data_IF_693855023766
#
_entry.id   IF_693855023766
#
_cell.length_a   1.000
_cell.length_b   1.000
_cell.length_c   1.000
_cell.angle_alpha   90.00
_cell.angle_beta   90.00
_cell.angle_gamma   90.00
#
_symmetry.space_group_name_H-M   'P 1'
#
loop_
_entity.id
_entity.type
_entity.pdbx_description
1 polymer ?
#
# COMPACT_ATOMS: atom_id res chain seq x y z
N UNK A 1 30.94 -1.03 6.08
CA UNK A 1 30.88 -2.17 6.91
C UNK A 1 29.63 -2.47 6.79
N UNK A 2 29.51 -3.68 6.49
CA UNK A 2 28.29 -4.50 5.67
C UNK A 2 28.08 -5.58 6.99
N UNK A 3 26.86 -6.00 6.63
CA UNK A 3 26.09 -7.54 7.63
C UNK A 3 26.24 -8.38 6.87
N UNK A 4 26.70 -9.55 7.26
CA UNK A 4 26.95 -10.97 6.87
C UNK A 4 26.34 -11.77 7.24
N UNK A 5 25.16 -11.93 6.33
CA UNK A 5 23.93 -13.01 6.45
C UNK A 5 23.90 -14.71 6.27
N UNK A 6 24.39 -14.97 7.00
CA UNK A 6 24.63 -16.83 6.71
C UNK A 6 22.96 -17.71 6.71
N UNK A 7 22.75 -18.32 5.71
CA UNK A 7 22.23 -19.55 5.73
C UNK A 7 22.55 -20.45 4.88
N UNK A 8 22.20 -22.01 5.35
CA UNK A 8 22.51 -23.18 4.51
C UNK A 8 22.00 -23.38 3.19
N UNK A 9 20.71 -23.09 3.24
CA UNK A 9 20.20 -22.74 2.26
C UNK A 9 19.53 -21.50 1.63
N UNK A 10 20.37 -20.44 0.48
CA UNK A 10 19.61 -18.91 0.11
C UNK A 10 18.34 -19.35 -0.74
N UNK A 11 17.24 -19.35 -0.05
CA UNK A 11 15.76 -18.95 -1.33
C UNK A 11 15.49 -18.17 -1.39
N UNK A 12 14.85 -17.67 -3.12
CA UNK A 12 14.16 -16.05 -3.08
C UNK A 12 13.29 -15.39 -1.66
N UNK A 13 12.72 -16.56 -0.92
CA UNK A 13 11.61 -15.68 0.00
C UNK A 13 12.47 -15.17 1.06
N UNK A 14 14.36 -15.92 1.60
CA UNK A 14 15.03 -15.42 2.41
C UNK A 14 15.85 -14.17 1.89
N UNK A 15 15.89 -13.83 0.48
CA UNK A 15 16.84 -13.04 0.17
C UNK A 15 15.46 -11.30 0.15
N UNK A 16 14.45 -12.07 -0.38
CA UNK A 16 13.47 -11.07 -0.31
C UNK A 16 13.29 -10.43 1.08
N UNK A 17 12.63 -11.53 2.37
CA UNK A 17 12.61 -10.61 3.46
C UNK A 17 13.57 -9.89 4.21
N UNK A 18 14.95 -10.48 3.88
CA UNK A 18 15.90 -9.76 4.54
C UNK A 18 16.37 -8.55 4.02
N UNK A 19 16.64 -8.72 2.75
CA UNK A 19 16.37 -7.18 1.61
C UNK A 19 15.51 -6.13 2.09
N UNK A 20 14.21 -6.57 2.57
CA UNK A 20 13.32 -5.81 2.62
C UNK A 20 13.85 -5.65 4.17
N UNK A 21 14.08 -6.28 5.17
CA UNK A 21 13.99 -5.51 6.75
C UNK A 21 15.61 -4.59 6.93
N UNK A 22 16.65 -5.48 6.43
CA UNK A 22 17.86 -4.58 6.40
C UNK A 22 18.05 -3.64 5.34
N UNK A 23 18.04 -3.61 4.15
CA UNK A 23 18.15 -2.64 2.90
C UNK A 23 16.83 -1.45 2.87
N UNK A 24 15.55 -2.30 3.12
CA UNK A 24 14.56 -1.09 3.48
C UNK A 24 13.99 -0.20 4.07
N UNK A 25 14.27 -0.91 5.42
CA UNK A 25 13.62 -0.67 6.71
C UNK A 25 14.73 0.12 7.27
N UNK A 26 15.84 -0.90 7.69
CA UNK A 26 16.82 -0.42 8.71
C UNK A 26 18.03 0.18 7.49
N UNK A 27 17.45 0.61 6.02
CA UNK A 27 18.84 1.04 5.76
C UNK A 27 20.51 1.15 6.18
N UNK A 28 20.69 -0.75 6.05
CA UNK A 28 22.27 -1.21 5.85
C UNK A 28 22.32 -2.43 4.97
N UNK A 29 23.49 -2.34 4.24
CA UNK A 29 23.83 -3.35 3.29
C UNK A 29 23.57 -4.66 3.79
N UNK A 30 23.75 -5.69 3.24
CA UNK A 30 23.89 -7.09 3.34
C UNK A 30 24.67 -7.71 2.08
N UNK A 31 25.20 -9.07 2.55
CA UNK A 31 25.81 -9.96 2.25
C UNK A 31 25.40 -11.04 2.22
N UNK A 32 24.73 -12.04 1.69
CA UNK A 32 24.85 -13.18 1.67
C UNK A 32 25.32 -14.56 1.51
N UNK A 33 25.94 -15.48 2.54
CA UNK A 33 26.72 -16.35 2.27
C UNK A 33 25.84 -18.07 2.90
N UNK A 34 26.06 -18.66 1.82
CA UNK A 34 26.54 -20.35 2.62
C UNK A 34 27.62 -20.83 2.83
N UNK A 35 28.58 -20.11 2.61
CA UNK A 35 29.69 -20.69 3.17
C UNK A 35 30.47 -20.17 4.86
N UNK A 36 30.36 -21.49 5.49
CA UNK A 36 30.47 -21.56 7.24
C UNK A 36 31.76 -20.56 7.49
N UNK A 37 32.70 -21.23 7.05
CA UNK A 37 33.81 -21.00 7.41
C UNK A 37 34.43 -19.15 6.82
N UNK A 38 33.99 -19.00 5.72
CA UNK A 38 34.16 -17.42 5.72
C UNK A 38 33.22 -16.67 6.36
N UNK A 39 31.60 -17.12 6.73
CA UNK A 39 30.84 -16.40 7.93
C UNK A 39 31.73 -16.37 9.08
N UNK A 40 32.53 -17.44 9.82
CA UNK A 40 32.83 -18.05 11.12
C UNK A 40 34.03 -16.62 10.91
N UNK A 41 35.04 -16.80 9.81
CA UNK A 41 36.19 -15.86 9.87
C UNK A 41 36.33 -14.64 9.59
N UNK A 42 34.91 -14.15 9.24
CA UNK A 42 34.63 -12.48 8.69
C UNK A 42 34.85 -11.63 10.42
N UNK A 43 35.03 -10.25 9.96
CA UNK A 43 35.04 -9.67 10.84
C UNK A 43 33.81 -8.87 11.14
N UNK A 44 33.08 -8.38 9.54
CA UNK A 44 32.18 -7.97 9.66
C UNK A 44 30.70 -8.14 11.06
N UNK A 45 29.63 -7.57 11.16
CA UNK A 45 28.44 -8.15 11.83
C UNK A 45 27.66 -9.25 11.09
N UNK A 46 27.69 -10.34 12.16
CA UNK A 46 27.34 -11.81 11.64
C UNK A 46 26.07 -12.07 12.39
N UNK A 47 25.57 -11.83 11.31
CA UNK A 47 23.68 -12.53 11.41
C UNK A 47 23.76 -13.96 10.75
N UNK A 48 23.16 -15.17 11.84
CA UNK A 48 22.82 -16.27 11.36
C UNK A 48 21.19 -16.56 10.98
N UNK A 49 20.92 -17.30 9.97
CA UNK A 49 19.43 -17.70 9.49
C UNK A 49 19.28 -19.40 9.72
N UNK A 50 18.46 -20.31 10.04
CA UNK A 50 18.98 -21.48 10.09
C UNK A 50 17.96 -22.30 11.23
N UNK A 51 18.55 -23.55 11.44
CA UNK A 51 18.33 -24.62 12.20
C UNK A 51 19.33 -24.82 13.82
N UNK A 52 20.87 -24.46 13.07
CA UNK A 52 21.44 -24.03 14.70
C UNK A 52 22.41 -23.03 14.74
N UNK A 53 22.77 -22.58 15.76
CA UNK A 53 23.96 -21.45 15.43
C UNK A 53 25.49 -21.81 15.15
N UNK A 54 25.88 -21.25 14.97
CA UNK A 54 27.50 -21.75 14.40
C UNK A 54 28.32 -20.61 15.52
N UNK A 55 28.59 -19.81 15.83
CA UNK A 55 29.12 -19.05 16.95
C UNK A 55 28.69 -18.31 17.80
N UNK A 56 29.37 -17.23 17.81
CA UNK A 56 29.13 -16.27 18.73
C UNK A 56 28.43 -14.85 17.85
N UNK A 57 27.56 -15.24 16.74
CA UNK A 57 26.85 -14.56 15.98
C UNK A 57 25.88 -13.76 16.65
N UNK A 58 24.90 -12.85 15.96
CA UNK A 58 23.21 -12.97 16.13
C UNK A 58 22.43 -14.33 15.34
N UNK A 59 22.08 -15.21 16.08
CA UNK A 59 21.30 -16.40 15.70
C UNK A 59 19.83 -16.06 15.48
N UNK A 60 19.19 -16.10 14.20
CA UNK A 60 17.52 -16.34 14.28
C UNK A 60 17.24 -17.62 13.92
N UNK A 61 16.97 -18.52 14.68
CA UNK A 61 16.05 -19.59 14.60
C UNK A 61 14.96 -19.84 13.34
N UNK A 62 14.85 -20.96 11.97
CA UNK A 62 14.37 -20.82 11.48
C UNK A 62 13.15 -21.78 10.86
N UNK A 63 11.98 -21.14 10.54
CA UNK A 63 10.62 -22.64 10.11
C UNK A 63 11.10 -22.51 8.40
N UNK A 64 9.84 -23.66 8.17
CA UNK A 64 10.15 -24.05 7.20
C UNK A 64 9.25 -23.31 6.06
N UNK A 65 8.74 -21.99 6.52
CA UNK A 65 8.42 -21.10 5.69
C UNK A 65 8.99 -20.60 4.78
N UNK A 66 10.31 -19.95 4.54
CA UNK A 66 11.34 -19.24 4.14
C UNK A 66 11.91 -20.30 3.48
N UNK A 67 11.70 -21.42 3.07
CA UNK A 67 12.80 -22.97 2.96
C UNK A 67 11.92 -23.36 1.83
N UNK A 68 10.77 -23.16 1.69
CA UNK A 68 9.77 -24.10 0.44
C UNK A 68 9.48 -22.59 -0.43
N UNK A 69 9.16 -23.32 -1.61
CA UNK A 69 8.59 -22.97 -2.84
C UNK A 69 7.21 -22.95 -2.90
N UNK A 70 6.13 -23.68 -2.15
CA UNK A 70 5.03 -24.15 -2.55
C UNK A 70 3.74 -23.17 -1.81
N UNK A 71 2.69 -22.67 -2.33
CA UNK A 71 1.68 -22.39 -1.63
C UNK A 71 0.67 -23.20 -1.04
N UNK A 72 0.59 -23.52 0.29
CA UNK A 72 0.46 -24.47 1.35
C UNK A 72 -0.76 -23.70 2.60
N UNK A 73 -1.67 -24.21 2.74
CA UNK A 73 -2.31 -23.69 3.65
C UNK A 73 -1.35 -24.32 4.84
N UNK A 74 -1.35 -22.56 5.59
CA UNK A 74 -0.77 -22.69 6.72
C UNK A 74 -1.59 -22.31 8.30
N UNK A 75 -1.36 -23.27 9.22
CA UNK A 75 -2.07 -22.94 10.65
C UNK A 75 -0.79 -22.49 11.53
N UNK A 76 -0.37 -21.36 11.34
CA UNK A 76 0.65 -21.02 12.17
C UNK A 76 -0.09 -20.81 13.31
N UNK A 77 1.30 -21.83 14.06
CA UNK A 77 1.35 -21.17 16.18
C UNK A 77 1.26 -20.22 16.29
N UNK A 78 1.11 -19.59 17.19
CA UNK A 78 1.00 -18.23 18.24
C UNK A 78 1.26 -18.38 19.58
N UNK A 79 2.31 -17.56 19.79
CA UNK A 79 2.60 -17.13 21.20
C UNK A 79 2.39 -15.38 21.49
N UNK A 80 2.24 -15.86 22.63
CA UNK A 80 2.07 -13.79 23.74
C UNK A 80 3.50 -13.26 23.04
N UNK A 81 3.14 -12.02 22.93
CA UNK A 81 4.65 -11.15 22.62
C UNK A 81 4.42 -9.86 22.98
N UNK A 82 4.24 -9.40 24.23
CA UNK A 82 3.74 -8.05 25.01
C UNK A 82 2.26 -8.16 24.65
N UNK A 83 1.54 -7.06 24.30
CA UNK A 83 -0.05 -7.21 24.02
C UNK A 83 -0.33 -7.54 22.75
N UNK A 84 0.61 -8.41 22.19
CA UNK A 84 -0.13 -9.27 20.71
C UNK A 84 0.44 -10.23 20.61
N UNK A 85 0.04 -11.17 19.40
CA UNK A 85 0.64 -12.64 18.92
C UNK A 85 1.51 -12.92 17.97
N UNK A 86 2.43 -13.28 18.26
CA UNK A 86 3.46 -13.82 16.90
C UNK A 86 3.13 -14.77 16.26
N UNK A 87 3.19 -15.13 15.26
CA UNK A 87 3.32 -16.63 14.65
C UNK A 87 4.71 -17.02 14.54
N UNK A 88 4.74 -18.36 14.19
CA UNK A 88 5.83 -18.98 14.21
C UNK A 88 6.94 -19.26 15.38
N UNK A 89 6.41 -19.66 16.60
CA UNK A 89 7.24 -19.91 17.93
C UNK A 89 8.82 -20.38 17.22
N UNK A 90 9.50 -20.07 18.19
CA UNK A 90 10.93 -20.94 18.01
C UNK A 90 11.25 -20.76 19.20
N UNK A 91 12.53 -21.66 19.59
CA UNK A 91 13.63 -21.34 21.22
C UNK A 91 14.64 -21.51 20.62
N UNK A 92 15.51 -21.02 21.20
CA UNK A 92 17.20 -20.51 21.16
C UNK A 92 17.50 -19.82 19.77
N UNK A 93 16.66 -18.55 20.26
CA UNK A 93 17.12 -17.06 19.28
C UNK A 93 17.03 -16.28 19.49
N UNK A 94 17.05 -15.19 18.83
CA UNK A 94 17.20 -13.94 19.21
C UNK A 94 16.02 -13.44 19.75
N UNK A 95 15.21 -13.45 18.77
CA UNK A 95 13.76 -13.77 18.97
C UNK A 95 12.41 -14.60 19.02
N UNK A 96 12.01 -14.89 20.28
CA UNK A 96 10.90 -15.94 20.60
C UNK A 96 10.32 -16.22 19.31
N UNK A 97 10.05 -15.83 18.51
CA UNK A 97 9.66 -16.38 16.99
C UNK A 97 10.30 -16.32 15.72
N UNK A 98 10.23 -16.62 14.57
CA UNK A 98 10.69 -16.37 13.19
C UNK A 98 10.13 -15.28 12.80
N UNK A 99 10.77 -13.77 12.91
CA UNK A 99 10.74 -12.59 12.79
C UNK A 99 10.34 -12.69 10.99
N UNK A 100 11.52 -13.42 10.53
CA UNK A 100 11.74 -13.30 9.21
C UNK A 100 10.33 -14.17 8.50
N UNK A 101 10.34 -14.88 8.86
CA UNK A 101 8.92 -16.12 8.35
C UNK A 101 7.25 -15.13 8.56
N UNK A 102 7.48 -14.26 9.72
CA UNK A 102 6.38 -13.86 10.22
C UNK A 102 5.99 -12.42 8.99
N UNK A 103 7.67 -11.96 9.03
CA UNK A 103 7.18 -10.71 8.29
C UNK A 103 6.90 -11.13 6.59
N UNK A 104 7.69 -12.32 6.19
CA UNK A 104 7.10 -12.59 4.85
C UNK A 104 5.40 -13.35 4.62
N UNK A 105 5.14 -13.55 5.58
CA UNK A 105 3.60 -14.03 5.64
C UNK A 105 2.62 -13.26 5.35
N UNK A 106 3.30 -12.01 5.94
CA UNK A 106 2.27 -10.75 5.92
C UNK A 106 2.47 -10.27 4.79
N UNK A 107 3.64 -9.84 4.67
CA UNK A 107 4.08 -8.61 3.13
C UNK A 107 3.76 -9.54 1.56
N UNK A 108 3.81 -10.73 1.53
CA UNK A 108 3.30 -11.53 0.39
C UNK A 108 2.41 -12.16 0.10
N UNK A 109 1.23 -11.54 1.47
CA UNK A 109 -0.25 -11.39 1.42
C UNK A 109 -0.29 -13.13 1.03
N UNK A 110 -0.12 -13.98 1.93
CA UNK A 110 -0.14 -15.37 1.65
C UNK A 110 -1.55 -16.01 1.85
N UNK A 111 -1.98 -14.93 2.84
CA UNK A 111 -3.40 -15.69 3.24
C UNK A 111 -4.53 -15.52 2.16
N UNK A 112 -4.03 -14.03 1.85
CA UNK A 112 -5.30 -13.89 0.30
C UNK A 112 -5.04 -14.74 -1.01
N UNK A 113 -3.43 -14.94 -0.82
CA UNK A 113 -3.56 -15.89 -2.10
C UNK A 113 -4.42 -17.03 -1.46
N UNK A 114 -4.53 -18.00 -0.47
CA UNK A 114 -4.92 -19.12 -0.27
C UNK A 114 -6.50 -18.65 -0.16
N UNK A 115 -6.87 -17.84 0.37
CA UNK A 115 -8.42 -17.44 -0.01
C UNK A 115 -9.06 -17.43 -1.63
N UNK A 116 -8.11 -16.74 -2.19
CA UNK A 116 -8.52 -16.50 -3.67
C UNK A 116 -8.94 -17.91 -4.63
N UNK A 117 -7.77 -18.47 -4.31
CA UNK A 117 -7.83 -19.99 -4.87
C UNK A 117 -9.06 -21.03 -4.35
N UNK A 118 -9.76 -20.53 -3.36
CA UNK A 118 -11.05 -21.40 -2.97
C UNK A 118 -12.14 -20.66 -3.13
N UNK A 119 -12.37 -18.96 -3.27
CA UNK A 119 -13.96 -18.45 -3.56
C UNK A 119 -13.14 -16.67 -4.41
N UNK A 120 -13.96 -16.34 -5.32
CA UNK A 120 -14.20 -14.87 -5.85
C UNK A 120 -14.35 -13.83 -4.43
N UNK A 121 -15.06 -14.02 -3.45
CA UNK A 121 -15.30 -13.21 -2.43
C UNK A 121 -14.22 -12.70 -1.86
N UNK A 122 -14.69 -11.57 -1.54
CA UNK A 122 -13.50 -10.10 -0.77
C UNK A 122 -13.12 -10.63 0.40
N UNK A 123 -11.74 -10.55 0.41
CA UNK A 123 -11.19 -11.15 1.83
C UNK A 123 -11.35 -9.86 2.96
N UNK A 124 -11.99 -10.48 3.83
CA UNK A 124 -12.65 -9.26 4.82
C UNK A 124 -11.41 -9.04 5.94
N UNK A 125 -10.77 -8.14 6.56
CA UNK A 125 -10.09 -7.76 7.49
C UNK A 125 -10.59 -8.33 9.03
N UNK A 126 -11.78 -8.67 8.92
CA UNK A 126 -12.14 -8.82 10.15
C UNK A 126 -11.67 -10.66 10.50
N UNK A 127 -11.49 -11.64 8.89
CA UNK A 127 -11.19 -12.63 8.85
C UNK A 127 -9.50 -13.16 9.06
N UNK A 128 -8.74 -11.67 8.95
CA UNK A 128 -6.93 -11.50 8.35
C UNK A 128 -6.46 -12.49 10.27
N UNK A 129 -5.35 -13.08 10.25
CA UNK A 129 -4.79 -13.36 10.98
C UNK A 129 -3.92 -12.12 11.53
N UNK A 130 -3.61 -10.93 10.92
CA UNK A 130 -3.27 -9.73 11.26
C UNK A 130 -4.09 -9.13 12.50
N UNK A 131 -5.69 -9.10 11.99
CA UNK A 131 -6.20 -8.90 12.98
C UNK A 131 -6.63 -9.53 14.41
N UNK A 132 -6.91 -11.09 14.58
CA UNK A 132 -7.14 -11.80 15.12
C UNK A 132 -5.53 -11.94 16.22
N UNK A 133 -4.03 -11.38 15.48
CA UNK A 133 -3.47 -11.36 16.72
C UNK A 133 -3.17 -10.14 17.09
N UNK A 134 -3.92 -8.86 16.43
CA UNK A 134 -4.41 -7.53 17.31
C UNK A 134 -2.76 -6.82 17.10
N UNK A 135 -2.38 -7.16 15.61
CA UNK A 135 -0.78 -6.39 14.67
C UNK A 135 -1.66 -5.55 13.88
N UNK A 136 -2.64 -5.26 13.58
CA UNK A 136 -3.33 -4.77 12.42
C UNK A 136 -3.01 -2.86 12.48
N UNK A 137 -3.00 -2.01 13.43
CA UNK A 137 -3.34 -0.76 14.56
C UNK A 137 -1.69 -0.45 14.00
N UNK A 138 -0.96 -1.49 13.79
CA UNK A 138 0.74 -0.80 13.58
C UNK A 138 1.73 -1.40 12.42
N UNK A 139 2.31 -0.47 11.60
CA UNK A 139 3.33 -1.14 11.13
C UNK A 139 4.27 -2.16 11.88
N UNK A 140 3.46 -3.21 11.87
CA UNK A 140 4.51 -4.70 13.03
C UNK A 140 5.53 -4.76 13.00
N UNK A 141 6.08 -4.42 11.17
CA UNK A 141 7.39 -5.66 10.83
C UNK A 141 8.13 -4.47 10.14
N UNK A 142 8.00 -2.94 10.71
CA UNK A 142 8.45 -2.17 10.96
C UNK A 142 9.10 -1.70 12.28
N UNK A 143 8.70 -2.19 13.20
CA UNK A 143 8.80 -2.08 14.84
C UNK A 143 9.58 -3.55 15.23
N UNK A 144 9.48 -4.90 14.79
CA UNK A 144 10.43 -5.91 14.49
C UNK A 144 11.63 -5.18 14.17
N UNK A 145 11.68 -4.76 13.27
CA UNK A 145 12.92 -4.50 12.56
C UNK A 145 13.82 -3.42 13.40
N UNK A 146 13.06 -2.51 14.17
CA UNK A 146 13.45 -1.37 15.06
C UNK A 146 14.28 -2.78 16.51
N UNK A 147 13.48 -3.26 16.79
CA UNK A 147 13.96 -4.29 17.71
C UNK A 147 15.36 -5.02 16.91
N UNK A 148 15.17 -6.06 15.84
CA UNK A 148 16.29 -6.27 15.50
C UNK A 148 17.59 -5.07 15.39
N UNK A 149 17.41 -3.96 14.96
CA UNK A 149 18.07 -3.02 15.11
C UNK A 149 18.88 -2.79 16.63
N UNK A 150 18.14 -2.74 17.53
CA UNK A 150 18.65 -2.81 19.20
C UNK A 150 19.62 -3.88 19.62
N UNK A 151 18.88 -5.04 18.90
CA UNK A 151 19.98 -6.32 19.49
C UNK A 151 21.21 -6.10 18.47
N UNK A 152 21.31 -5.76 17.05
CA UNK A 152 22.99 -5.15 16.54
C UNK A 152 23.18 -4.07 17.71
N UNK A 153 22.92 -2.94 17.67
CA UNK A 153 23.78 -2.09 18.06
C UNK A 153 24.16 -2.83 19.88
N UNK A 154 23.60 -3.49 20.34
CA UNK A 154 23.92 -3.34 21.44
C UNK A 154 25.17 -4.86 21.18
N UNK A 155 24.56 -5.84 20.42
CA UNK A 155 26.20 -6.50 20.06
C UNK A 155 27.14 -6.11 19.34
N UNK A 156 27.12 -4.80 18.77
CA UNK A 156 27.66 -4.21 17.65
C UNK A 156 27.94 -2.95 17.58
N UNK A 157 28.00 -1.85 18.71
CA UNK A 157 27.81 -0.68 19.19
C UNK A 157 28.17 0.20 18.13
N UNK A 158 29.54 -0.03 17.35
CA UNK A 158 30.38 0.69 16.70
C UNK A 158 29.58 0.54 15.19
N UNK A 159 28.72 -0.65 14.94
CA UNK A 159 27.76 -0.61 13.47
C UNK A 159 27.04 0.51 13.26
N UNK A 160 27.11 1.51 12.57
CA UNK A 160 25.92 2.76 11.80
C UNK A 160 25.19 2.32 11.02
N UNK A 161 23.82 2.62 11.52
CA UNK A 161 22.43 2.26 10.36
C UNK A 161 22.39 3.73 9.76
N UNK A 162 22.04 4.37 8.21
CA UNK A 162 21.71 5.18 8.19
C UNK A 162 19.99 5.55 8.45
N UNK A 163 20.37 7.04 8.53
CA UNK A 163 18.97 7.64 9.09
C UNK A 163 17.70 7.41 7.85
N UNK A 164 16.54 7.50 8.45
CA UNK A 164 15.18 8.08 7.47
C UNK A 164 14.40 8.79 8.08
N UNK A 165 13.94 9.52 7.54
CA UNK A 165 12.54 10.10 8.25
C UNK A 165 11.48 10.32 7.65
N UNK A 166 10.45 10.31 8.99
CA UNK A 166 9.27 10.22 8.60
C UNK A 166 8.63 10.71 7.25
N UNK A 167 7.78 10.48 6.75
CA UNK A 167 7.48 10.79 5.33
C UNK A 167 5.72 10.78 5.46
N UNK A 168 5.03 11.72 4.77
CA UNK A 168 3.75 11.95 4.51
C UNK A 168 3.19 11.87 2.75
N UNK A 169 2.47 10.97 2.66
CA UNK A 169 2.12 11.22 0.79
C UNK A 169 0.63 10.60 1.33
N UNK A 170 -0.65 11.93 1.38
CA UNK A 170 -1.82 11.70 1.26
C UNK A 170 -2.42 11.30 -0.24
N UNK A 171 -2.89 10.89 -0.53
CA UNK A 171 -3.62 10.06 -1.62
C UNK A 171 -5.08 10.40 -2.35
N UNK A 172 -5.58 11.28 -2.70
CA UNK A 172 -6.84 11.48 -3.55
C UNK A 172 -7.17 11.38 -4.36
N UNK A 173 -8.40 10.40 -5.03
CA UNK A 173 -9.31 9.88 -5.85
C UNK A 173 -10.28 10.59 -6.28
N UNK A 174 -10.54 10.38 -7.25
CA UNK A 174 -11.99 11.11 -7.99
C UNK A 174 -12.39 10.41 -9.09
N UNK A 175 -13.77 10.87 -10.00
CA UNK A 175 -14.05 10.59 -11.14
C UNK A 175 -14.27 11.69 -12.09
N UNK A 176 -13.82 11.80 -13.18
CA UNK A 176 -13.79 12.48 -14.17
C UNK A 176 -15.57 12.73 -14.64
N UNK A 177 -16.45 13.67 -14.92
CA UNK A 177 -17.63 13.25 -14.96
C UNK A 177 -17.83 13.92 -16.84
N UNK A 178 -18.46 13.06 -17.78
CA UNK A 178 -18.56 13.08 -18.78
C UNK A 178 -19.29 14.45 -19.16
N UNK A 179 -18.40 15.30 -20.47
CA UNK A 179 -19.23 16.10 -20.73
C UNK A 179 -20.23 15.97 -21.63
N UNK A 180 -21.61 16.43 -21.45
CA UNK A 180 -22.48 16.53 -21.78
C UNK A 180 -22.16 17.53 -23.43
N UNK A 181 -22.13 16.71 -24.63
CA UNK A 181 -22.15 17.55 -25.89
C UNK A 181 -23.06 18.87 -26.08
N UNK A 182 -22.98 19.53 -27.09
CA UNK A 182 -23.61 21.10 -26.92
C UNK A 182 -24.20 20.25 -28.25
N UNK A 183 -25.46 20.64 -29.07
CA UNK A 183 -26.62 19.87 -30.18
C UNK A 183 -27.16 19.15 -29.88
N UNK A 184 -28.32 18.60 -30.91
CA UNK A 184 -29.11 18.03 -30.90
C UNK A 184 -28.25 16.34 -31.27
N UNK A 185 -27.68 16.21 -32.20
CA UNK A 185 -27.29 15.07 -32.79
C UNK A 185 -25.76 14.42 -31.92
N UNK A 186 -25.26 15.33 -31.65
CA UNK A 186 -24.09 15.11 -30.89
C UNK A 186 -24.65 14.46 -29.01
N UNK A 187 -25.88 14.88 -28.75
CA UNK A 187 -26.76 14.83 -27.78
C UNK A 187 -27.64 13.10 -28.15
N UNK A 188 -27.40 12.89 -29.05
CA UNK A 188 -28.24 11.52 -29.54
C UNK A 188 -27.34 10.74 -29.45
N UNK A 189 -26.02 10.93 -29.94
CA UNK A 189 -24.76 10.05 -30.61
C UNK A 189 -24.19 9.90 -28.68
N UNK A 190 -24.14 10.51 -28.03
CA UNK A 190 -23.95 10.63 -26.23
C UNK A 190 -24.96 9.10 -25.77
N UNK A 191 -26.51 9.67 -25.50
CA UNK A 191 -26.92 8.92 -25.45
C UNK A 191 -27.14 7.05 -25.80
N UNK A 192 -27.25 7.20 -27.09
CA UNK A 192 -26.70 6.06 -27.69
C UNK A 192 -25.63 5.32 -27.48
N UNK A 193 -24.03 5.95 -27.51
CA UNK A 193 -23.55 5.16 -26.65
C UNK A 193 -22.98 4.89 -24.82
N UNK A 194 -23.94 5.75 -24.63
CA UNK A 194 -24.01 5.41 -22.84
C UNK A 194 -25.61 4.24 -22.64
N UNK A 195 -26.43 3.91 -23.70
CA UNK A 195 -27.11 2.91 -23.77
C UNK A 195 -26.73 1.36 -23.82
N UNK A 196 -25.73 1.70 -24.97
CA UNK A 196 -25.20 0.24 -25.58
C UNK A 196 -24.07 -0.30 -25.36
N UNK A 197 -23.50 0.29 -23.82
CA UNK A 197 -22.61 -0.22 -22.70
C UNK A 197 -23.60 -0.39 -21.54
N UNK A 198 -24.23 -1.60 -21.73
CA UNK A 198 -25.40 -2.44 -20.49
C UNK A 198 -24.65 -2.58 -19.36
N UNK A 199 -23.48 -1.78 -18.53
CA UNK A 199 -23.31 -1.95 -17.15
C UNK A 199 -23.24 -0.20 -16.77
N UNK A 200 -23.97 0.74 -17.40
CA UNK A 200 -23.80 2.32 -17.47
C UNK A 200 -24.36 2.53 -16.13
N UNK A 201 -23.86 2.90 -14.88
CA UNK A 201 -24.30 3.53 -13.40
C UNK A 201 -24.56 4.64 -13.73
N UNK A 202 -24.75 5.05 -14.95
CA UNK A 202 -24.95 6.34 -14.87
C UNK A 202 -26.09 7.41 -15.05
N UNK A 203 -27.38 5.95 -14.92
CA UNK A 203 -28.83 6.22 -14.44
C UNK A 203 -28.83 6.38 -12.80
N UNK A 204 -28.20 6.05 -12.34
CA UNK A 204 -27.82 5.57 -10.87
C UNK A 204 -27.05 6.75 -10.23
N UNK A 205 -25.87 7.12 -10.70
CA UNK A 205 -25.77 8.52 -9.97
C UNK A 205 -26.30 9.69 -10.16
N UNK A 206 -27.35 9.47 -11.54
CA UNK A 206 -28.32 10.88 -11.35
C UNK A 206 -29.31 10.83 -9.98
N UNK A 207 -29.47 9.81 -9.45
CA UNK A 207 -30.15 9.68 -7.97
C UNK A 207 -29.49 10.53 -6.78
N UNK A 208 -28.16 10.26 -6.48
CA UNK A 208 -27.09 11.24 -6.11
C UNK A 208 -27.19 12.79 -6.44
N UNK A 209 -27.46 12.47 -7.51
CA UNK A 209 -27.03 14.50 -8.00
C UNK A 209 -28.54 14.91 -7.94
N UNK A 210 -29.50 14.10 -7.46
CA UNK A 210 -30.55 15.34 -7.09
C UNK A 210 -30.95 15.45 -5.77
N UNK A 211 -29.98 15.29 -4.46
CA UNK A 211 -29.36 15.74 -3.79
C UNK A 211 -28.07 16.60 -3.06
N UNK A 212 -27.59 16.82 -4.25
CA UNK A 212 -26.36 17.92 -4.77
C UNK A 212 -26.46 18.76 -5.51
N UNK A 213 -26.93 19.95 -5.40
CA UNK A 213 -26.06 21.15 -5.68
C UNK A 213 -24.44 21.16 -6.29
N UNK A 214 -24.29 20.85 -7.23
CA UNK A 214 -23.07 21.18 -8.42
C UNK A 214 -21.60 20.90 -7.52
N UNK A 215 -21.04 19.58 -7.40
CA UNK A 215 -19.65 19.68 -7.04
C UNK A 215 -18.99 20.45 -8.19
N UNK A 216 -18.23 20.87 -8.11
CA UNK A 216 -17.38 21.16 -9.24
C UNK A 216 -15.60 20.90 -8.93
N UNK A 217 -14.99 19.86 -9.47
CA UNK A 217 -13.81 19.40 -8.95
C UNK A 217 -12.79 20.13 -8.91
N UNK A 218 -13.02 20.69 -10.15
CA UNK A 218 -11.89 22.31 -10.30
C UNK A 218 -11.81 23.28 -9.16
N UNK A 219 -12.34 23.33 -8.49
CA UNK A 219 -12.38 24.21 -7.55
C UNK A 219 -12.04 23.78 -6.23
N UNK A 220 -12.61 22.43 -6.26
CA UNK A 220 -12.08 21.61 -4.67
C UNK A 220 -10.33 21.30 -5.13
N UNK A 221 -10.09 20.80 -6.30
CA UNK A 221 -8.71 20.37 -6.91
C UNK A 221 -7.81 21.91 -6.12
N UNK A 222 -8.46 23.24 -6.70
CA UNK A 222 -7.82 24.53 -6.65
C UNK A 222 -7.32 24.79 -5.58
N UNK A 223 -8.74 24.84 -4.46
CA UNK A 223 -8.33 24.85 -2.88
C UNK A 223 -7.80 23.58 -2.21
N UNK A 224 -7.89 22.63 -2.39
CA UNK A 224 -6.64 21.32 -1.89
C UNK A 224 -5.64 21.81 -2.20
N UNK A 225 -4.90 22.22 -3.99
CA UNK A 225 -3.30 22.17 -4.05
C UNK A 225 -3.05 23.41 -3.54
N UNK A 226 -3.67 24.29 -2.92
CA UNK A 226 -3.59 26.16 -2.03
C UNK A 226 -3.05 25.64 -0.58
N UNK A 227 -3.98 24.73 -0.19
CA UNK A 227 -3.70 23.82 1.09
C UNK A 227 -2.56 23.33 1.47
N UNK A 228 -2.09 22.47 0.29
CA UNK A 228 -1.27 21.25 0.29
C UNK A 228 0.39 21.96 -0.12
N UNK A 229 -0.09 22.86 -1.11
CA UNK A 229 1.24 23.76 -1.39
C UNK A 229 1.78 24.73 0.10
N UNK A 230 0.65 24.79 0.94
CA UNK A 230 1.77 25.36 2.37
C UNK A 230 2.90 24.61 3.24
N UNK A 231 2.72 22.71 2.41
CA UNK A 231 3.26 21.99 3.10
C UNK A 231 4.13 21.14 2.06
N UNK A 232 5.34 20.51 2.86
CA UNK A 232 6.36 20.01 1.85
C UNK A 232 5.99 18.95 1.19
N UNK A 233 4.96 18.06 1.79
CA UNK A 233 4.19 16.92 1.39
C UNK A 233 3.27 17.35 -0.05
N UNK A 234 3.08 17.19 -1.23
CA UNK A 234 2.47 17.15 -1.94
C UNK A 234 1.37 16.39 -2.15
N UNK A 235 0.39 16.13 -2.18
CA UNK A 235 -0.96 14.74 -2.71
C UNK A 235 -0.88 14.08 -4.02
N UNK A 236 -0.88 12.91 -3.71
CA UNK A 236 -0.98 12.15 -5.04
C UNK A 236 -2.43 11.90 -5.90
N UNK A 237 -2.38 12.10 -6.87
CA UNK A 237 -3.91 11.93 -7.43
C UNK A 237 -4.51 10.63 -8.34
N UNK A 238 -5.58 10.34 -7.94
CA UNK A 238 -5.49 9.02 -9.06
C UNK A 238 -7.46 9.59 -9.40
N UNK A 239 -7.48 9.05 -10.72
CA UNK A 239 -8.22 8.98 -11.67
C UNK A 239 -8.74 8.38 -12.17
N UNK A 240 -10.32 8.00 -12.10
CA UNK A 240 -11.08 7.31 -12.59
C UNK A 240 -12.19 7.74 -13.79
N UNK A 241 -12.32 7.46 -14.76
CA UNK A 241 -13.01 7.89 -16.34
C UNK A 241 -13.98 7.25 -16.51
N UNK A 242 -15.02 8.02 -17.19
CA UNK A 242 -16.32 7.61 -17.60
C UNK A 242 -16.35 6.74 -18.26
N UNK A 243 -16.98 5.91 -18.68
CA UNK A 243 -17.15 4.66 -19.73
C UNK A 243 -17.42 5.03 -21.16
N UNK A 244 -16.92 6.65 -21.62
CA UNK A 244 -17.54 7.36 -22.24
C UNK A 244 -16.19 7.39 -23.03
N UNK A 245 -16.71 7.07 -24.78
CA UNK A 245 -15.51 7.99 -25.69
C UNK A 245 -14.52 9.17 -25.22
N UNK A 246 -13.43 9.18 -25.34
CA UNK A 246 -12.65 10.24 -25.28
C UNK A 246 -12.61 11.37 -25.20
N UNK A 247 -13.62 11.76 -26.15
CA UNK A 247 -14.31 13.03 -27.33
C UNK A 247 -15.58 13.38 -26.30
N UNK A 248 -15.76 12.38 -25.55
CA UNK A 248 -16.90 13.13 -24.36
C UNK A 248 -16.44 13.22 -23.26
N UNK A 249 -14.99 12.93 -22.72
CA UNK A 249 -14.51 13.35 -21.43
C UNK A 249 -13.74 14.54 -21.06
N UNK A 250 -14.13 15.33 -20.42
CA UNK A 250 -14.12 17.12 -20.33
C UNK A 250 -13.36 16.74 -18.82
N UNK A 251 -11.94 16.71 -19.51
CA UNK A 251 -10.61 17.04 -18.93
C UNK A 251 -9.61 18.60 -18.85
N UNK A 252 -9.94 19.54 -19.84
CA UNK A 252 -9.34 20.50 -19.51
C UNK A 252 -9.56 21.54 -18.73
N UNK A 253 -10.14 21.50 -18.06
CA UNK A 253 -10.82 22.03 -16.60
C UNK A 253 -9.77 21.44 -15.50
N UNK A 254 -9.55 20.16 -15.26
CA UNK A 254 -8.70 19.69 -14.54
C UNK A 254 -7.43 19.53 -14.49
N UNK A 255 -6.74 19.36 -15.76
CA UNK A 255 -5.48 19.57 -16.38
C UNK A 255 -4.50 20.35 -15.99
N UNK A 256 -5.24 21.80 -15.43
CA UNK A 256 -4.18 22.53 -15.34
C UNK A 256 -3.59 22.21 -13.97
N UNK A 257 -4.42 21.56 -12.89
CA UNK A 257 -4.25 21.53 -11.52
C UNK A 257 -3.19 20.27 -11.67
N UNK A 258 -2.65 19.61 -12.63
CA UNK A 258 -1.76 18.68 -12.06
C UNK A 258 -0.43 18.91 -12.89
N UNK A 259 -0.35 19.90 -13.19
CA UNK A 259 1.00 20.12 -14.08
C UNK A 259 2.51 20.07 -13.61
N UNK A 260 2.21 19.94 -11.53
CA UNK A 260 3.40 19.64 -10.85
C UNK A 260 3.32 18.58 -9.95
N UNK A 261 1.77 18.10 -10.06
CA UNK A 261 1.34 16.38 -9.37
C UNK A 261 1.78 15.58 -9.77
N UNK A 262 1.77 14.33 -9.09
CA UNK A 262 1.42 13.28 -9.69
C UNK A 262 0.26 12.31 -9.56
N UNK A 263 0.17 12.09 -10.81
CA UNK A 263 -1.51 11.47 -11.18
C UNK A 263 -1.17 9.89 -11.48
N UNK A 264 -1.75 8.80 -11.50
CA UNK A 264 -2.22 7.69 -11.47
C UNK A 264 -3.77 7.40 -11.58
N UNK A 265 -3.86 6.46 -12.24
CA UNK A 265 -4.86 5.70 -12.59
C UNK A 265 -6.09 4.84 -11.71
N UNK A 266 -7.14 5.66 -11.45
CA UNK A 266 -8.19 4.57 -9.94
C UNK A 266 -8.71 3.57 -10.68
N UNK A 267 -8.75 2.58 -10.01
CA UNK A 267 -9.63 1.04 -10.45
C UNK A 267 -8.74 0.44 -11.85
N UNK A 268 -7.85 0.63 -11.67
CA UNK A 268 -7.37 -0.57 -12.73
C UNK A 268 -7.38 -2.01 -12.54
N UNK A 269 -7.55 -2.22 -10.91
CA UNK A 269 -7.63 -4.04 -11.10
C UNK A 269 -9.11 -4.39 -11.35
N UNK A 270 -9.40 -4.77 -12.82
CA UNK A 270 -10.37 -5.46 -13.48
C UNK A 270 -10.60 -6.86 -13.19
N UNK A 271 -11.86 -7.51 -12.37
CA UNK A 271 -12.12 -8.90 -12.34
C UNK A 271 -11.88 -9.88 -13.79
N UNK A 272 -11.65 -10.74 -13.95
CA UNK A 272 -11.26 -11.68 -15.03
C UNK A 272 -12.63 -11.30 -16.15
N UNK A 273 -13.30 -10.43 -15.95
CA UNK A 273 -14.51 -10.07 -16.89
C UNK A 273 -14.30 -8.72 -17.34
N UNK A 274 -13.46 -7.74 -16.93
CA UNK A 274 -13.32 -6.24 -17.14
C UNK A 274 -12.02 -6.56 -18.39
N UNK A 275 -11.78 -5.96 -19.65
CA UNK A 275 -10.82 -6.68 -20.41
C UNK A 275 -9.61 -4.95 -20.20
N UNK A 276 -8.22 -6.21 -20.36
CA UNK A 276 -7.14 -5.03 -20.66
C UNK A 276 -6.61 -4.14 -21.43
N UNK A 277 -8.31 -4.05 -22.32
CA UNK A 277 -8.35 -2.86 -22.90
C UNK A 277 -9.07 -1.50 -22.11
N UNK A 278 -9.78 -2.29 -20.67
CA UNK A 278 -10.28 -0.55 -20.25
C UNK A 278 -9.44 -0.16 -19.46
N UNK A 279 -7.97 -0.70 -18.66
CA UNK A 279 -6.47 -0.43 -17.93
C UNK A 279 -6.27 0.61 -19.36
N UNK A 280 -5.95 0.08 -20.45
CA UNK A 280 -5.19 0.71 -21.59
C UNK A 280 -5.79 2.12 -22.11
N UNK A 281 -7.80 2.18 -22.26
CA UNK A 281 -8.43 2.93 -22.65
C UNK A 281 -8.35 4.39 -21.44
N UNK A 282 -8.07 3.72 -19.93
CA UNK A 282 -8.05 4.59 -18.74
C UNK A 282 -6.21 5.53 -18.90
N UNK A 283 -5.67 4.70 -19.39
CA UNK A 283 -4.22 5.13 -19.41
C UNK A 283 -3.60 5.93 -20.69
N UNK A 284 -4.78 5.90 -22.11
CA UNK A 284 -4.63 6.81 -22.93
C UNK A 284 -5.76 8.13 -22.34
N UNK A 285 -6.57 8.22 -21.65
CA UNK A 285 -7.48 9.34 -21.14
C UNK A 285 -6.54 10.28 -19.92
N UNK A 286 -5.33 9.51 -19.22
CA UNK A 286 -5.02 9.69 -18.54
C UNK A 286 -3.64 10.61 -18.83
N UNK A 287 -2.80 10.01 -19.81
CA UNK A 287 -2.22 11.13 -20.71
C UNK A 287 -2.28 12.21 -21.26
N UNK A 288 -3.80 12.00 -22.03
CA UNK A 288 -3.88 13.61 -22.14
C UNK A 288 -4.37 14.78 -20.92
N UNK A 289 -4.54 14.55 -19.57
CA UNK A 289 -4.98 15.11 -18.44
C UNK A 289 -3.30 14.89 -18.33
N UNK A 290 -2.26 14.88 -18.07
CA UNK A 290 -0.72 14.67 -17.77
C UNK A 290 0.20 14.38 -19.12
N UNK A 291 0.36 14.91 -19.93
CA UNK A 291 1.32 14.59 -20.81
C UNK A 291 2.60 14.37 -20.75
N UNK A 292 3.04 14.62 -19.61
CA UNK A 292 4.45 14.84 -18.92
C UNK A 292 4.85 12.75 -19.06
N UNK A 293 6.13 12.23 -19.24
CA UNK A 293 6.29 10.52 -18.99
C UNK A 293 6.53 10.33 -17.52
N UNK A 294 5.84 10.55 -16.29
CA UNK A 294 5.68 10.40 -15.07
C UNK A 294 5.26 8.78 -14.65
N UNK A 295 6.58 7.90 -13.93
CA UNK A 295 5.95 6.79 -13.81
C UNK A 295 4.47 6.15 -13.59
N UNK A 296 4.04 5.90 -14.22
CA UNK A 296 2.39 5.79 -14.07
C UNK A 296 2.25 4.57 -12.69
N UNK A 297 1.40 5.19 -11.65
CA UNK A 297 0.94 4.23 -10.54
C UNK A 297 -0.73 4.57 -10.75
N UNK A 298 -1.16 3.58 -9.85
CA UNK A 298 -2.43 3.21 -9.58
C UNK A 298 -2.71 2.66 -8.07
N UNK A 299 -4.10 3.47 -7.87
CA UNK A 299 -4.67 2.70 -7.43
C UNK A 299 -6.11 2.00 -7.10
N UNK A 300 -6.64 1.24 -6.13
CA UNK A 300 -7.99 0.58 -6.17
C UNK A 300 -8.19 0.27 -4.87
N UNK A 301 -9.42 0.65 -4.57
CA UNK A 301 -10.30 0.45 -3.07
C UNK A 301 -11.39 -0.06 -2.67
N UNK A 302 -11.22 -0.75 -4.08
CA UNK A 302 -12.21 -2.16 -4.39
C UNK A 302 -11.44 -3.12 -3.91
N UNK A 303 -12.10 -4.54 -4.33
CA UNK A 303 -11.39 -5.66 -3.67
C UNK A 303 -10.56 -6.14 -4.93
N UNK A 304 -9.10 -6.62 -3.90
CA UNK A 304 -7.82 -6.53 -4.64
C UNK A 304 -7.49 -7.76 -4.73
N UNK A 305 -8.04 -8.65 -5.40
CA UNK A 305 -7.47 -9.91 -5.77
C UNK A 305 -6.24 -10.41 -6.62
N UNK A 306 -5.40 -11.24 -5.54
CA UNK A 306 -4.62 -11.55 -6.07
C UNK A 306 -4.36 -12.96 -6.86
N UNK A 307 -3.07 -13.39 -8.09
CA UNK A 307 -2.61 -12.24 -7.98
C UNK A 307 -2.91 -11.40 -9.37
N UNK A 308 -4.47 -11.87 -9.49
CA UNK A 308 -4.51 -11.12 -11.22
C UNK A 308 -4.71 -9.62 -10.84
N UNK A 309 -5.00 -9.12 -9.98
CA UNK A 309 -4.57 -7.54 -9.93
C UNK A 309 -3.45 -6.98 -10.71
N UNK A 310 -2.59 -7.63 -10.02
CA UNK A 310 -0.86 -6.83 -9.79
C UNK A 310 -0.31 -7.63 -11.00
N UNK A 311 -0.77 -8.32 -11.45
CA UNK A 311 -0.37 -8.83 -12.67
C UNK A 311 -0.70 -7.84 -13.93
N UNK A 312 -2.03 -7.95 -13.61
CA UNK A 312 -2.89 -6.90 -14.56
C UNK A 312 -2.17 -5.25 -14.78
N UNK A 313 -1.74 -4.83 -13.84
CA UNK A 313 -1.34 -3.78 -13.52
C UNK A 313 0.21 -3.87 -13.89
N UNK A 314 1.05 -4.35 -13.55
CA UNK A 314 2.15 -4.56 -14.00
C UNK A 314 2.30 -5.17 -15.84
N UNK A 315 1.54 -5.99 -16.20
CA UNK A 315 1.33 -6.05 -17.78
C UNK A 315 0.62 -4.78 -18.44
N UNK A 316 0.69 -3.89 -17.49
CA UNK A 316 0.46 -2.00 -18.42
C UNK A 316 1.18 -1.30 -18.40
N UNK A 317 2.35 -1.83 -17.55
CA UNK A 317 3.49 -0.72 -17.35
C UNK A 317 3.26 -0.16 -15.95
N UNK A 318 2.55 -0.43 -15.64
CA UNK A 318 2.53 0.65 -14.23
C UNK A 318 3.36 0.19 -12.98
N UNK A 319 3.96 0.75 -12.83
CA UNK A 319 5.56 0.26 -11.73
C UNK A 319 4.89 0.35 -9.94
N UNK A 320 4.20 1.35 -9.87
CA UNK A 320 3.76 1.34 -8.49
C UNK A 320 2.27 1.52 -8.11
N UNK A 321 1.80 0.70 -7.09
CA UNK A 321 0.48 1.01 -6.74
C UNK A 321 0.20 1.18 -4.98
N UNK A 322 -1.30 2.02 -5.01
CA UNK A 322 -1.49 2.33 -3.93
C UNK A 322 -2.60 1.86 -3.39
N UNK A 323 -2.71 0.51 -3.54
CA UNK A 323 -4.11 -0.38 -3.60
C UNK A 323 -4.10 -1.05 -2.31
N UNK A 324 -2.63 -1.43 -1.69
CA UNK A 324 -2.98 -2.37 -0.10
C UNK A 324 -3.10 -1.44 0.60
N UNK A 325 -4.66 -1.77 1.28
CA UNK A 325 -5.19 -1.28 2.51
C UNK A 325 -6.15 -1.89 2.51
N UNK A 326 -7.07 -1.28 3.54
CA UNK A 326 -8.23 -1.82 4.09
C UNK A 326 -9.17 -0.55 4.00
N UNK A 327 -9.89 -0.57 3.14
CA UNK A 327 -11.15 0.80 2.70
C UNK A 327 -12.05 0.90 3.99
N UNK A 328 -12.26 0.35 4.65
CA UNK A 328 -13.79 0.14 5.67
C UNK A 328 -13.03 -0.31 7.08
N UNK A 329 -11.99 -0.74 7.43
CA UNK A 329 -11.01 -0.70 8.59
C UNK A 329 -10.10 -0.05 8.86
N UNK A 330 -9.27 1.34 9.65
CA UNK A 330 -8.13 1.78 9.77
C UNK A 330 -6.95 0.52 9.97
N UNK A 331 -5.82 0.09 9.35
CA UNK A 331 -5.12 -0.64 9.54
C UNK A 331 -3.86 -0.86 8.94
N UNK A 332 -2.27 -0.98 8.92
CA UNK A 332 -1.33 -2.13 7.76
C UNK A 332 -1.43 -3.16 6.98
N UNK A 333 -2.32 -3.50 6.56
CA UNK A 333 -2.85 -4.37 5.76
C UNK A 333 -1.46 -5.24 5.18
N UNK A 334 -0.73 -4.87 5.22
CA UNK A 334 0.69 -5.69 5.01
C UNK A 334 1.76 -5.70 6.02
N UNK A 335 1.44 -5.27 7.36
CA UNK A 335 2.03 -4.74 8.39
C UNK A 335 2.99 -3.95 8.53
N UNK A 336 3.30 -3.33 7.23
CA UNK A 336 4.44 -2.33 7.26
C UNK A 336 4.03 -0.96 6.28
N UNK A 337 5.07 0.19 6.74
CA UNK A 337 4.66 1.28 6.33
C UNK A 337 5.57 2.05 5.70
N UNK A 338 6.53 0.85 5.07
CA UNK A 338 7.73 0.95 4.65
C UNK A 338 7.60 0.28 2.65
N UNK A 339 7.28 0.89 1.77
CA UNK A 339 7.09 0.71 -0.11
C UNK A 339 8.05 -0.99 0.11
N UNK A 340 7.38 -1.74 -0.76
CA UNK A 340 7.79 -2.88 -0.92
C UNK A 340 7.59 -3.21 -2.50
N UNK A 341 8.48 -4.16 -2.88
CA UNK A 341 8.31 -5.26 -4.31
C UNK A 341 7.15 -6.11 -4.21
N UNK A 342 6.44 -6.07 -4.71
CA UNK A 342 4.98 -7.07 -4.96
C UNK A 342 6.32 -8.46 -4.68
N UNK A 343 5.64 -9.41 -3.97
CA UNK A 343 6.41 -10.82 -4.02
C UNK A 343 5.40 -11.85 -4.44
N UNK A 344 5.33 -12.25 -5.54
CA UNK A 344 4.27 -12.74 -6.42
C UNK A 344 4.66 -14.59 -6.17
N UNK A 345 4.06 -15.20 -5.08
CA UNK A 345 3.83 -16.49 -4.31
C UNK A 345 3.31 -17.35 -5.80
N UNK A 346 2.86 -17.32 -6.92
CA UNK A 346 2.92 -18.01 -7.68
C UNK A 346 4.42 -18.60 -8.80
N UNK A 347 4.62 -17.69 -8.68
CA UNK A 347 6.67 -17.26 -10.13
C UNK A 347 7.52 -17.50 -8.44
N UNK A 348 7.60 -17.63 -7.26
CA UNK A 348 8.33 -17.44 -6.43
C UNK A 348 8.94 -16.30 -6.68
N UNK A 349 8.74 -15.21 -7.09
CA UNK A 349 9.85 -13.93 -7.51
C UNK A 349 9.12 -12.50 -7.20
N UNK A 350 10.71 -11.82 -7.21
CA UNK A 350 10.12 -10.45 -6.44
C UNK A 350 9.85 -9.93 -8.16
N UNK A 351 8.69 -9.18 -8.14
CA UNK A 351 8.59 -7.94 -9.01
C UNK A 351 8.73 -6.88 -9.13
N UNK A 352 8.92 -6.01 -10.24
CA UNK A 352 9.46 -4.39 -9.87
C UNK A 352 8.04 -3.71 -9.56
N UNK A 353 6.79 -4.40 -9.59
CA UNK A 353 5.71 -3.70 -8.47
C UNK A 353 6.19 -3.05 -7.43
N UNK A 354 6.22 -1.75 -7.46
CA UNK A 354 6.52 -1.30 -5.63
C UNK A 354 4.77 -1.22 -5.22
N UNK A 355 4.59 -1.66 -4.10
CA UNK A 355 3.90 -1.63 -3.06
C UNK A 355 3.60 -0.72 -2.27
N UNK A 356 2.55 0.39 -1.79
CA UNK A 356 2.50 1.44 -1.08
C UNK A 356 1.23 1.20 -0.40
N UNK A 357 1.06 0.58 0.86
CA UNK A 357 0.41 0.44 1.69
C UNK A 357 -0.32 1.42 2.67
N UNK A 358 -1.50 2.04 2.14
CA UNK A 358 -2.15 3.04 2.60
C UNK A 358 -2.84 2.14 4.28
N UNK A 359 -3.05 2.68 5.25
CA UNK A 359 -3.57 2.20 6.48
C UNK A 359 -4.59 3.33 7.24
N UNK A 360 -5.13 4.26 6.17
CA UNK A 360 -5.94 5.47 6.82
C UNK A 360 -7.08 5.41 5.38
N UNK A 361 -8.24 5.27 5.23
CA UNK A 361 -9.03 6.09 4.46
C UNK A 361 -9.87 7.35 4.82
N UNK A 362 -10.91 8.31 4.43
CA UNK A 362 -12.17 8.72 4.70
C UNK A 362 -12.83 8.46 5.43
N UNK A 363 -13.43 7.32 4.45
CA UNK A 363 -14.86 6.15 4.94
C UNK A 363 -14.42 5.64 6.08
N UNK A 364 -13.46 5.39 6.64
CA UNK A 364 -13.12 5.02 8.49
C UNK A 364 -13.30 5.96 9.35
N UNK A 365 -13.31 7.46 8.90
CA UNK A 365 -13.58 8.63 9.37
C UNK A 365 -15.06 8.88 9.57
N UNK A 366 -15.17 8.86 8.86
CA UNK A 366 -16.56 9.28 8.26
C UNK A 366 -17.93 9.40 9.32
N UNK A 367 -17.73 8.12 9.77
CA UNK A 367 -18.90 7.73 10.58
C UNK A 367 -18.07 7.80 12.47
N UNK A 368 -17.19 8.15 12.72
CA UNK A 368 -16.74 8.59 13.59
C UNK A 368 -16.95 10.06 14.27
N UNK A 369 -17.18 10.64 15.59
CA UNK A 369 -17.11 11.85 16.27
C UNK A 369 -16.03 12.39 15.80
N UNK A 370 -15.90 13.78 15.83
CA UNK A 370 -14.94 14.26 15.27
C UNK A 370 -13.67 14.09 16.53
N UNK A 371 -13.71 14.19 17.36
CA UNK A 371 -12.83 13.38 18.44
C UNK A 371 -12.12 12.66 18.21
N UNK A 372 -13.12 11.27 18.41
CA UNK A 372 -12.55 10.10 17.94
C UNK A 372 -11.76 9.94 16.61
N UNK A 373 -12.47 10.66 15.79
CA UNK A 373 -11.41 10.75 14.07
C UNK A 373 -10.31 11.03 14.09
N UNK A 374 -10.10 12.44 15.06
CA UNK A 374 -8.82 12.64 15.48
C UNK A 374 -7.60 11.94 16.04
N UNK A 375 -8.31 11.15 17.08
CA UNK A 375 -7.58 10.34 17.94
C UNK A 375 -7.01 9.46 17.46
N UNK A 376 -7.94 8.51 16.18
CA UNK A 376 -7.19 7.36 15.15
C UNK A 376 -6.13 8.41 14.78
N UNK A 377 -6.74 9.42 13.87
CA UNK A 377 -5.51 9.82 12.82
C UNK A 377 -4.01 10.21 13.69
N UNK A 378 -4.15 10.52 14.55
CA UNK A 378 -3.05 11.06 15.35
C UNK A 378 -2.34 9.75 15.95
N UNK A 379 -3.12 8.89 16.16
CA UNK A 379 -2.71 7.48 16.62
C UNK A 379 -1.76 6.48 15.24
N UNK A 380 -2.69 6.39 14.23
CA UNK A 380 -1.38 5.88 13.15
C UNK A 380 -0.77 7.09 12.20
N UNK A 381 -0.40 8.04 12.54
CA UNK A 381 0.58 8.80 12.20
C UNK A 381 1.64 8.87 13.52
N UNK A 382 1.58 8.71 14.47
CA UNK A 382 2.40 8.47 15.49
C UNK A 382 2.84 7.02 15.39
N UNK A 383 2.24 6.28 15.14
CA UNK A 383 2.99 4.82 14.65
C UNK A 383 4.16 5.18 14.17
N UNK A 384 3.49 5.29 12.64
CA UNK A 384 4.58 5.59 11.67
C UNK A 384 6.05 6.37 12.09
N UNK A 385 5.22 7.69 12.68
CA UNK A 385 6.83 8.54 13.30
C UNK A 385 7.63 7.56 14.06
N UNK A 386 7.39 6.79 14.73
CA UNK A 386 8.11 5.34 15.75
C UNK A 386 8.90 4.88 15.01
N UNK A 387 8.34 4.64 13.84
CA UNK A 387 8.96 3.56 12.84
C UNK A 387 9.63 4.84 11.58
N UNK A 388 9.65 6.04 11.96
CA UNK A 388 10.50 6.88 10.54
C UNK A 388 10.06 6.37 9.07
N UNK A 389 8.71 5.95 9.24
CA UNK A 389 8.35 5.27 7.91
C UNK A 389 7.41 6.60 7.12
N UNK A 390 6.77 5.97 6.10
CA UNK A 390 6.00 6.38 4.97
C UNK A 390 4.27 6.45 5.62
N UNK A 391 3.84 7.52 6.11
CA UNK A 391 2.20 7.76 6.44
C UNK A 391 1.62 7.66 5.19
N UNK A 392 0.95 6.79 4.45
CA UNK A 392 0.00 6.75 3.35
C UNK A 392 -0.98 6.36 3.89
N UNK A 393 -2.40 7.82 3.37
CA UNK A 393 -3.44 8.06 3.96
C UNK A 393 -4.80 8.15 2.31
N UNK A 394 -6.02 7.66 1.97
CA UNK A 394 -6.87 7.66 1.33
C UNK A 394 -7.90 8.53 1.47
N UNK A 395 -8.04 9.95 0.01
CA UNK A 395 -9.27 10.61 0.65
C UNK A 395 -10.06 10.31 -0.64
N UNK A 396 -11.43 10.68 -0.70
CA UNK A 396 -12.60 11.38 -1.67
C UNK A 396 -12.00 12.47 -1.82
N UNK A 397 -11.89 13.63 -3.01
CA UNK A 397 -12.13 14.70 -3.90
C UNK A 397 -13.16 15.20 -3.03
N UNK A 398 -14.27 14.98 -3.07
CA UNK A 398 -15.44 14.88 -2.99
C UNK A 398 -15.73 15.26 -1.25
N UNK A 399 -15.28 14.69 -0.69
CA UNK A 399 -14.89 14.97 1.05
C UNK A 399 -14.47 16.29 1.53
N UNK A 400 -13.57 16.42 0.58
CA UNK A 400 -13.13 17.77 0.79
C UNK A 400 -13.57 19.19 0.83
N UNK A 401 -14.34 18.89 -0.17
CA UNK A 401 -15.28 20.10 -0.51
C UNK A 401 -15.66 21.12 0.49
N UNK A 402 -16.23 22.42 0.36
CA UNK A 402 -16.59 23.11 1.71
C UNK A 402 -17.92 22.90 1.93
N UNK A 403 -19.02 22.17 1.08
CA UNK A 403 -19.82 21.74 1.33
C UNK A 403 -20.00 21.66 3.12
N UNK A 404 -21.12 21.87 3.75
CA UNK A 404 -21.66 21.95 4.95
C UNK A 404 -21.66 20.17 5.53
N UNK A 405 -21.89 19.37 4.58
CA UNK A 405 -21.99 17.62 4.64
C UNK A 405 -20.45 17.63 5.07
N UNK A 406 -19.19 17.90 4.31
CA UNK A 406 -18.62 17.41 3.95
C UNK A 406 -17.12 18.57 5.12
N UNK A 407 -17.66 19.45 5.58
CA UNK A 407 -16.90 20.28 6.34
C UNK A 407 -15.93 19.37 7.81
N UNK A 408 -16.76 18.39 8.20
CA UNK A 408 -16.35 17.34 9.31
C UNK A 408 -14.43 16.84 8.00
N UNK A 409 -14.96 16.32 7.60
CA UNK A 409 -13.77 15.69 6.20
C UNK A 409 -12.78 16.31 5.88
N UNK A 410 -12.89 17.38 5.73
CA UNK A 410 -11.99 18.78 5.08
C UNK A 410 -11.14 18.92 6.18
N UNK A 411 -12.26 19.67 7.73
CA UNK A 411 -10.95 19.96 8.74
C UNK A 411 -10.39 18.83 9.08
N UNK A 412 -10.76 17.20 8.93
CA UNK A 412 -10.02 15.91 9.45
C UNK A 412 -8.82 16.14 8.91
N UNK A 413 -8.58 16.33 7.25
CA UNK A 413 -7.83 16.20 6.14
C UNK A 413 -6.92 17.51 6.80
N UNK A 414 -7.39 18.68 6.54
CA UNK A 414 -5.97 19.63 7.21
C UNK A 414 -5.42 19.43 8.93
N UNK A 415 -6.30 18.74 9.87
CA UNK A 415 -5.76 18.49 10.80
C UNK A 415 -4.29 17.18 10.43
N UNK A 416 -4.66 16.42 9.78
CA UNK A 416 -3.38 15.47 9.22
C UNK A 416 -2.46 16.01 8.18
N UNK A 417 -2.34 17.07 7.44
CA UNK A 417 -1.57 17.47 6.71
C UNK A 417 -0.92 18.36 7.33
N UNK A 418 -1.47 19.42 9.03
CA UNK A 418 -1.39 20.04 9.89
C UNK A 418 -0.05 19.01 11.12
N UNK A 419 -0.40 17.93 11.31
CA UNK A 419 0.11 17.13 12.73
C UNK A 419 1.03 16.23 11.51
N UNK A 420 0.87 15.87 10.49
CA UNK A 420 1.95 15.17 10.23
C UNK A 420 2.85 15.96 9.18
N UNK A 421 2.89 17.48 9.55
CA UNK A 421 3.72 18.44 8.81
C UNK A 421 5.09 18.79 9.99
N UNK A 422 6.31 18.41 9.62
CA UNK A 422 7.22 18.95 10.83
C UNK A 422 7.15 20.48 10.67
#
# INVERSE_FOLDING_TARGET
MHLIIFSDILTPRIKYTFNFIFKDILKAEIEFTGNSQYFLQSEQVKISYGNKQLGDEIFFKSTALLFSNKLEELKPKTIAFGEYLVPFPVEQSALPFDVFAASFFMLSRYEEYLHQKNTEEEFRPLKSLQHKWKVLNKPVIDEWALMIKSIIKKKYPSFKFHEKKFHHQPTIHFNILPGIPKGFLNRTKFVFSALFKKENNYLSSKFDQLTGIGLNNEQVLEEINKIAATKKDKPLYFIDFPNVSIHFTEVNGVSKHFKDQSVGLLRPCVSDKQKMNEIKEGLIKLKKIHPVAIPLTSQQLETLKFPICYLNILNSGITADYSMGYSNVPGFRAGTCTPFNWYDLQLEKVTPLVVNSYCLTDDTLQYLTRDSAVKILHQYIDAVKVVNGTFYSCWNLKNLSNLPKYKKLRLLFIEMLSYSGN
#
